data_IF_044621692707
#
_entry.id   IF_044621692707
#
_cell.length_a   1.000
_cell.length_b   1.000
_cell.length_c   1.000
_cell.angle_alpha   90.00
_cell.angle_beta   90.00
_cell.angle_gamma   90.00
#
_symmetry.space_group_name_H-M   'P 1'
#
loop_
_entity.id
_entity.type
_entity.pdbx_description
1 polymer ?
#
# COMPACT_ATOMS: atom_id res chain seq x y z
N UNK A 1 18.99 -21.34 6.27
CA UNK A 1 19.42 -19.92 5.25
C UNK A 1 18.25 -19.11 5.21
N UNK A 2 18.15 -17.84 5.64
CA UNK A 2 16.42 -17.48 5.55
C UNK A 2 17.09 -16.98 4.10
N UNK A 3 15.83 -16.94 3.27
CA UNK A 3 16.11 -16.72 1.85
C UNK A 3 15.67 -15.31 1.73
N UNK A 4 16.49 -14.68 1.02
CA UNK A 4 16.09 -13.26 0.38
C UNK A 4 15.02 -12.80 -0.26
N UNK A 5 13.79 -12.35 0.07
CA UNK A 5 12.76 -12.07 -0.57
C UNK A 5 12.71 -10.31 -0.86
N UNK A 6 12.01 -10.20 -1.88
CA UNK A 6 11.66 -8.94 -2.64
C UNK A 6 10.00 -8.93 -1.84
N UNK A 7 9.82 -8.06 -0.94
CA UNK A 7 8.41 -7.76 0.03
C UNK A 7 8.01 -6.75 -0.98
N UNK A 8 6.69 -6.85 -1.64
CA UNK A 8 5.99 -5.88 -2.03
C UNK A 8 4.15 -5.71 -0.38
N UNK A 9 4.73 -4.46 0.18
CA UNK A 9 3.52 -4.71 0.70
C UNK A 9 2.49 -3.32 0.48
N UNK A 10 1.20 -3.92 -0.46
CA UNK A 10 -0.11 -3.23 -0.42
C UNK A 10 -0.37 -2.64 0.64
N UNK A 11 -0.50 -1.58 1.16
CA UNK A 11 -1.00 -1.17 2.39
C UNK A 11 -2.24 0.42 1.82
N UNK A 12 -3.11 0.55 3.15
CA UNK A 12 -4.15 1.53 3.02
C UNK A 12 -3.35 2.61 4.77
N UNK A 13 -2.40 2.50 4.64
CA UNK A 13 -1.46 3.16 6.56
C UNK A 13 -1.70 4.93 5.89
N UNK A 14 -1.59 5.19 7.35
CA UNK A 14 -1.23 6.80 7.35
C UNK A 14 -0.04 6.62 7.96
N UNK A 15 0.82 7.41 7.34
CA UNK A 15 2.22 7.98 7.01
C UNK A 15 2.66 8.70 8.44
N UNK A 16 2.94 8.49 9.42
CA UNK A 16 3.61 9.33 10.76
C UNK A 16 2.96 11.04 10.52
N UNK A 17 4.17 11.06 9.21
CA UNK A 17 4.16 12.68 8.96
C UNK A 17 3.37 13.50 8.28
N UNK A 18 2.20 12.62 7.73
CA UNK A 18 0.81 12.79 7.21
C UNK A 18 -0.26 12.63 7.87
N UNK A 19 -0.64 11.64 9.08
CA UNK A 19 -1.51 11.32 9.96
C UNK A 19 -2.35 12.77 10.11
N UNK A 20 -1.69 13.98 10.94
CA UNK A 20 -2.21 14.56 11.41
C UNK A 20 -2.73 15.72 10.40
N UNK A 21 -2.26 15.43 9.05
CA UNK A 21 -3.51 16.21 7.69
C UNK A 21 -4.64 15.23 7.53
N UNK A 22 -3.95 14.07 7.63
CA UNK A 22 -4.87 13.03 6.90
C UNK A 22 -6.48 12.88 7.54
N UNK A 23 -6.15 13.02 9.11
CA UNK A 23 -7.53 12.72 10.44
C UNK A 23 -8.15 14.43 9.82
N UNK A 24 -7.29 15.51 9.95
CA UNK A 24 -7.72 16.90 9.84
C UNK A 24 -9.00 16.93 8.57
N UNK A 25 -8.92 16.25 7.57
CA UNK A 25 -9.45 16.29 5.68
C UNK A 25 -11.02 15.37 6.36
N UNK A 26 -10.72 14.04 7.41
CA UNK A 26 -11.37 13.08 7.45
C UNK A 26 -12.77 13.26 7.67
N UNK A 27 -13.92 12.62 7.52
CA UNK A 27 -15.47 13.32 7.61
C UNK A 27 -15.92 12.48 8.44
N UNK A 28 -16.21 12.32 9.90
CA UNK A 28 -16.77 11.13 10.41
C UNK A 28 -15.96 10.09 10.91
N UNK A 29 -16.29 8.71 11.12
CA UNK A 29 -14.94 7.67 12.12
C UNK A 29 -14.04 7.23 10.69
N UNK A 30 -12.74 7.38 11.32
CA UNK A 30 -11.77 6.43 10.96
C UNK A 30 -11.38 5.35 10.92
N UNK A 31 -10.74 4.42 10.05
CA UNK A 31 -10.37 3.28 10.53
C UNK A 31 -8.76 2.97 11.07
N UNK A 32 -8.72 3.62 12.46
CA UNK A 32 -7.53 3.70 13.19
C UNK A 32 -7.41 2.13 13.67
N UNK A 33 -8.09 1.48 14.10
CA UNK A 33 -8.05 0.31 14.38
C UNK A 33 -6.86 -0.36 13.44
N UNK A 34 -7.22 -0.54 11.82
CA UNK A 34 -6.69 -1.18 10.87
C UNK A 34 -5.37 -0.51 10.49
N UNK A 35 -5.13 0.99 10.88
CA UNK A 35 -3.96 1.69 10.40
C UNK A 35 -2.86 1.43 11.24
N UNK A 36 -3.21 1.14 12.73
CA UNK A 36 -2.53 0.51 13.76
C UNK A 36 -1.69 -1.10 13.86
N UNK A 37 -3.18 -1.64 12.79
CA UNK A 37 -3.03 -2.98 12.70
C UNK A 37 -1.51 -3.49 11.59
N UNK A 38 -2.13 -2.62 10.38
CA UNK A 38 -1.38 -2.66 9.53
C UNK A 38 0.28 -2.31 10.07
N UNK A 39 0.77 -0.88 10.73
CA UNK A 39 1.63 -0.84 11.23
C UNK A 39 2.56 -1.63 12.08
N UNK A 40 2.04 -2.30 12.79
CA UNK A 40 2.31 -3.94 13.70
C UNK A 40 2.70 -5.09 12.61
N UNK A 41 1.66 -5.20 11.43
CA UNK A 41 2.30 -6.09 10.31
C UNK A 41 3.57 -5.64 9.81
N UNK A 42 4.16 -4.41 9.99
CA UNK A 42 5.16 -3.70 9.13
C UNK A 42 6.21 -3.88 9.90
N UNK A 43 5.91 -3.60 11.02
CA UNK A 43 7.42 -3.84 12.23
C UNK A 43 7.40 -5.20 12.18
N UNK A 44 6.29 -6.49 12.37
CA UNK A 44 6.85 -7.54 12.42
C UNK A 44 7.50 -8.06 11.55
N UNK A 45 7.47 -7.72 9.68
CA UNK A 45 7.94 -8.18 8.70
C UNK A 45 9.14 -7.53 9.00
N UNK A 46 9.70 -6.36 9.30
CA UNK A 46 10.46 -5.71 8.90
C UNK A 46 11.87 -6.53 10.37
N UNK A 47 11.18 -6.77 11.39
CA UNK A 47 12.15 -7.26 12.35
C UNK A 47 11.78 -8.92 12.40
N UNK A 48 11.61 -9.57 11.06
CA UNK A 48 11.87 -11.19 10.63
C UNK A 48 12.22 -10.86 9.58
N UNK A 49 12.34 -10.32 8.51
CA UNK A 49 13.19 -10.70 7.52
C UNK A 49 14.40 -10.11 7.29
N UNK A 50 15.38 -10.60 6.38
CA UNK A 50 16.62 -10.16 6.08
C UNK A 50 16.65 -8.83 5.68
N UNK A 51 15.78 -8.43 4.59
CA UNK A 51 15.78 -7.42 3.79
C UNK A 51 14.56 -6.72 4.52
N UNK A 52 14.04 -5.25 4.54
CA UNK A 52 13.10 -4.24 4.76
C UNK A 52 12.21 -4.47 3.34
N UNK A 53 11.05 -4.30 3.88
CA UNK A 53 9.80 -4.37 2.94
C UNK A 53 9.57 -3.34 2.33
N UNK A 54 9.19 -3.24 0.91
CA UNK A 54 8.70 -2.24 0.58
C UNK A 54 7.27 -1.93 0.80
N UNK A 55 7.01 -0.68 1.38
CA UNK A 55 5.35 0.00 0.80
C UNK A 55 4.99 0.63 -0.23
N UNK A 56 4.15 0.07 -0.98
CA UNK A 56 2.99 0.48 -1.85
C UNK A 56 2.33 1.25 -1.10
N UNK A 57 1.61 2.41 -1.04
CA UNK A 57 0.48 2.66 -0.14
C UNK A 57 -0.73 3.26 -0.60
N UNK A 58 -1.97 3.10 -0.45
CA UNK A 58 -3.33 3.90 -0.95
C UNK A 58 -3.94 4.05 0.18
N UNK A 59 -3.99 5.30 0.76
CA UNK A 59 -4.46 5.48 2.33
C UNK A 59 -5.99 4.97 2.33
N UNK A 60 -6.74 4.34 3.19
CA UNK A 60 -7.70 3.86 3.35
C UNK A 60 -8.36 5.33 4.17
N UNK A 61 -8.97 6.13 3.23
CA UNK A 61 -9.79 7.47 3.83
C UNK A 61 -11.01 7.29 3.02
N UNK A 62 -11.98 7.90 3.45
CA UNK A 62 -13.24 8.29 3.35
C UNK A 62 -12.92 9.18 1.73
N UNK A 63 -14.07 8.47 0.93
CA UNK A 63 -14.60 9.18 -0.50
C UNK A 63 -15.17 10.56 -0.17
N UNK A 64 -14.38 11.95 -1.22
CA UNK A 64 -14.82 13.17 -1.72
C UNK A 64 -16.47 13.13 -2.01
N UNK A 65 -17.49 13.72 -1.63
CA UNK A 65 -17.16 15.21 -0.58
C UNK A 65 -17.70 14.24 0.63
N UNK A 66 -18.51 13.31 0.70
CA UNK A 66 -19.03 13.20 2.12
C UNK A 66 -18.10 12.72 3.31
N UNK A 67 -16.75 12.27 3.05
CA UNK A 67 -16.15 11.48 4.08
C UNK A 67 -14.66 12.02 4.35
N UNK A 68 -14.59 12.70 3.17
CA UNK A 68 -13.11 13.50 3.06
C UNK A 68 -13.27 14.72 2.68
N UNK A 69 -12.80 15.59 2.62
CA UNK A 69 -12.78 16.95 2.46
C UNK A 69 -11.84 17.10 0.95
N UNK A 70 -10.88 16.18 0.70
CA UNK A 70 -9.82 16.27 -0.69
C UNK A 70 -10.10 15.73 -1.67
N UNK A 71 -10.75 16.22 -3.02
CA UNK A 71 -10.99 15.55 -4.11
C UNK A 71 -9.47 15.09 -4.88
N UNK A 72 -8.69 15.11 -4.71
CA UNK A 72 -7.35 14.82 -5.01
C UNK A 72 -6.27 14.62 -3.92
N UNK A 73 -5.41 13.37 -3.74
CA UNK A 73 -4.35 12.44 -3.30
C UNK A 73 -3.89 13.06 -4.38
N UNK A 74 -2.59 13.33 -3.50
CA UNK A 74 -1.20 13.75 -4.29
C UNK A 74 -0.44 12.40 -3.75
N UNK A 75 0.46 11.87 -4.87
CA UNK A 75 1.50 10.66 -4.42
C UNK A 75 2.39 11.57 -3.69
N UNK A 76 2.98 10.40 -2.94
CA UNK A 76 4.19 11.17 -2.54
C UNK A 76 5.15 10.38 -1.78
N UNK A 77 6.54 10.20 -1.28
CA UNK A 77 7.71 9.43 -0.97
C UNK A 77 7.53 9.70 0.72
N UNK A 78 7.43 8.39 1.48
CA UNK A 78 7.43 8.24 2.55
C UNK A 78 8.47 7.73 3.02
N UNK A 79 8.88 7.03 4.05
CA UNK A 79 9.80 6.15 5.08
C UNK A 79 9.05 5.48 5.86
N UNK A 80 8.93 4.39 6.32
CA UNK A 80 8.31 3.71 7.46
C UNK A 80 9.76 3.12 8.58
N UNK A 81 11.18 2.99 7.81
CA UNK A 81 12.05 3.05 8.43
C UNK A 81 13.31 3.95 8.32
N UNK A 82 14.08 4.19 9.57
CA UNK A 82 15.15 4.92 9.98
C UNK A 82 16.42 5.18 8.98
N UNK A 83 16.53 3.72 8.63
CA UNK A 83 17.65 3.41 6.99
C UNK A 83 17.16 3.54 5.76
N UNK A 84 17.27 4.74 6.13
CA UNK A 84 16.76 5.69 4.55
C UNK A 84 16.78 5.18 3.01
N UNK A 85 18.65 4.53 3.06
CA UNK A 85 18.93 3.96 2.11
C UNK A 85 18.33 2.42 1.42
N UNK A 86 17.27 2.39 2.19
CA UNK A 86 16.38 0.85 2.39
C UNK A 86 14.90 0.78 1.61
N UNK A 87 14.76 2.03 2.12
CA UNK A 87 12.78 2.10 2.51
C UNK A 87 12.13 3.19 1.74
N UNK A 88 12.32 3.04 0.31
CA UNK A 88 11.41 3.35 -0.63
C UNK A 88 10.29 3.40 -0.55
N UNK A 89 9.13 3.70 0.35
CA UNK A 89 8.01 3.83 0.41
C UNK A 89 6.98 4.84 -0.27
N UNK A 90 5.79 4.35 -0.73
CA UNK A 90 5.80 5.61 -2.15
C UNK A 90 4.09 5.79 -1.65
N UNK A 91 3.06 6.49 -1.06
CA UNK A 91 1.65 6.32 -1.08
C UNK A 91 1.32 7.15 -2.57
N UNK A 92 0.56 6.24 -3.57
CA UNK A 92 0.28 6.86 -4.80
C UNK A 92 -1.31 7.75 -4.07
N UNK A 93 -1.13 8.68 -5.71
CA UNK A 93 -2.43 9.45 -5.68
C UNK A 93 -3.61 8.94 -6.49
N UNK A 94 -4.31 9.29 -6.28
CA UNK A 94 -5.82 8.72 -6.89
C UNK A 94 -6.42 10.15 -6.74
N UNK A 95 -7.53 9.48 -7.71
CA UNK A 95 -9.19 10.82 -7.37
C UNK A 95 -9.80 10.35 -6.55
N UNK A 96 -9.99 10.96 -5.66
CA UNK A 96 -11.01 10.40 -4.25
C UNK A 96 -12.55 10.74 -4.38
N UNK A 97 -13.26 10.90 -5.43
CA UNK A 97 -14.64 11.26 -5.80
C UNK A 97 -15.25 9.57 -5.80
N UNK A 98 -16.22 9.93 -4.82
CA UNK A 98 -17.39 8.93 -4.59
C UNK A 98 -17.87 8.16 -6.32
N UNK A 99 -18.43 6.76 -5.99
CA UNK A 99 -18.06 6.05 -7.37
C UNK A 99 -16.69 5.53 -7.71
N UNK A 100 -15.61 6.76 -8.27
CA UNK A 100 -15.17 6.63 -8.91
C UNK A 100 -13.33 6.32 -8.79
N UNK A 101 -13.44 6.31 -7.45
CA UNK A 101 -12.19 6.21 -6.51
C UNK A 101 -11.74 5.10 -6.33
N UNK A 102 -12.33 3.88 -6.57
CA UNK A 102 -12.16 2.55 -6.81
C UNK A 102 -11.05 2.52 -8.36
N UNK A 103 -11.96 2.99 -8.93
CA UNK A 103 -11.24 3.07 -10.40
C UNK A 103 -9.95 3.48 -10.57
N UNK A 104 -9.47 5.01 -10.20
CA UNK A 104 -8.81 5.62 -10.25
C UNK A 104 -7.38 5.18 -9.30
N UNK A 105 -7.95 4.33 -7.80
CA UNK A 105 -6.43 3.60 -6.84
C UNK A 105 -6.40 2.38 -8.05
N UNK A 106 -7.25 1.48 -8.61
CA UNK A 106 -6.45 0.62 -9.38
C UNK A 106 -5.86 0.87 -10.19
N UNK A 107 -5.62 2.17 -11.20
CA UNK A 107 -4.92 2.73 -12.35
C UNK A 107 -3.60 3.03 -11.65
N UNK A 108 -3.48 3.69 -10.50
CA UNK A 108 -1.97 4.63 -9.86
C UNK A 108 -1.57 2.99 -9.48
N UNK A 109 -2.30 1.83 -8.80
CA UNK A 109 -1.19 0.85 -7.93
C UNK A 109 -0.60 -0.23 -9.23
N UNK A 110 -1.30 -0.31 -10.45
CA UNK A 110 -0.90 -1.48 -11.49
C UNK A 110 -0.01 -0.70 -11.88
N UNK A 111 0.31 1.07 -12.74
CA UNK A 111 1.43 1.54 -12.94
C UNK A 111 2.69 1.08 -12.33
N UNK A 112 2.51 1.21 -10.33
CA UNK A 112 3.86 1.15 -9.89
C UNK A 112 4.04 -0.35 -9.87
N UNK A 113 3.23 -1.56 -9.61
CA UNK A 113 3.25 -2.64 -9.01
C UNK A 113 3.52 -3.56 -10.92
N UNK A 114 3.49 -2.97 -11.69
CA UNK A 114 3.95 -3.34 -12.81
C UNK A 114 5.42 -3.29 -13.40
N UNK A 115 6.13 -1.83 -12.20
CA UNK A 115 7.44 -1.76 -12.40
C UNK A 115 8.23 -2.22 -11.34
N UNK A 116 7.87 -3.17 -10.72
CA UNK A 116 8.05 -3.82 -9.76
C UNK A 116 8.15 -4.92 -9.93
N UNK A 117 6.75 -5.76 -10.64
CA UNK A 117 7.02 -6.92 -11.42
C UNK A 117 8.19 -7.35 -12.16
N UNK A 118 8.24 -6.05 -12.77
CA UNK A 118 9.36 -6.49 -14.06
C UNK A 118 10.88 -6.14 -13.41
N UNK A 119 11.18 -5.86 -12.78
CA UNK A 119 12.36 -5.12 -12.13
C UNK A 119 14.04 -6.25 -12.43
N UNK A 120 13.57 -7.41 -12.70
CA UNK A 120 14.22 -8.51 -12.61
C UNK A 120 15.02 -9.31 -11.76
N UNK A 121 14.48 -8.98 -10.32
CA UNK A 121 14.29 -9.84 -9.04
C UNK A 121 14.03 -10.82 -8.82
N UNK A 122 14.29 -11.45 -8.30
CA UNK A 122 13.75 -13.41 -7.80
C UNK A 122 13.34 -13.11 -6.37
N UNK A 123 12.44 -14.00 -6.30
CA UNK A 123 11.71 -14.19 -4.94
C UNK A 123 10.62 -13.37 -4.33
N UNK A 124 9.65 -12.80 -5.21
CA UNK A 124 9.20 -11.93 -4.94
C UNK A 124 7.78 -12.73 -4.43
N UNK A 125 7.29 -11.58 -3.25
CA UNK A 125 6.13 -12.09 -2.74
C UNK A 125 5.36 -10.54 -2.56
N UNK A 126 4.08 -10.33 -3.05
CA UNK A 126 3.26 -9.21 -2.77
C UNK A 126 2.28 -9.60 -1.45
N UNK A 127 2.26 -8.90 -0.41
CA UNK A 127 1.08 -8.89 0.75
C UNK A 127 0.55 -7.63 0.71
N UNK A 128 -0.95 -7.91 0.82
CA UNK A 128 -1.97 -7.27 0.57
C UNK A 128 -3.06 -6.99 1.71
N UNK A 129 -3.49 -5.76 2.70
CA UNK A 129 -3.84 -6.04 3.58
C UNK A 129 -5.34 -5.61 3.36
N UNK A 130 -6.39 -6.36 3.87
CA UNK A 130 -7.85 -6.04 3.60
C UNK A 130 -8.58 -7.32 2.16
N UNK A 131 -8.79 -7.92 2.69
CA UNK A 131 -9.87 -8.74 1.42
C UNK A 131 -10.73 -7.57 0.76
N UNK A 132 -10.50 -6.72 -0.38
CA UNK A 132 -10.84 -5.92 -1.10
C UNK A 132 -11.19 -6.03 -2.61
N UNK A 133 -12.42 -5.88 -3.78
CA UNK A 133 -12.20 -6.54 -4.88
C UNK A 133 -10.88 -5.86 -5.83
N UNK A 134 -10.40 -4.38 -5.27
CA UNK A 134 -8.99 -3.75 -5.45
C UNK A 134 -7.93 -4.53 -5.70
N UNK A 135 -7.49 -5.37 -4.40
CA UNK A 135 -6.04 -6.09 -3.63
C UNK A 135 -6.50 -7.59 -4.50
N UNK A 136 -8.35 -7.96 -4.88
CA UNK A 136 -7.75 -8.87 -5.62
C UNK A 136 -7.75 -9.00 -7.64
N UNK A 137 -8.05 -7.53 -7.68
CA UNK A 137 -7.90 -7.14 -9.25
C UNK A 137 -6.09 -7.35 -9.12
N UNK A 138 -5.47 -6.56 -8.59
CA UNK A 138 -3.89 -6.38 -8.23
C UNK A 138 -3.63 -7.75 -8.47
N UNK A 139 -3.88 -8.67 -7.62
CA UNK A 139 -3.51 -9.93 -7.81
C UNK A 139 -3.28 -11.23 -9.35
N UNK A 140 -4.24 -10.78 -9.50
CA UNK A 140 -5.14 -11.22 -10.69
C UNK A 140 -4.08 -10.19 -11.96
N UNK A 141 -4.49 -9.26 -11.67
CA UNK A 141 -3.10 -8.34 -12.81
C UNK A 141 -1.73 -9.05 -12.86
N UNK A 142 -1.44 -9.14 -11.39
CA UNK A 142 0.21 -9.18 -11.83
C UNK A 142 0.55 -10.87 -11.45
N UNK A 143 -0.24 -12.03 -11.41
CA UNK A 143 0.02 -13.29 -11.82
C UNK A 143 -0.15 -13.64 -13.13
N UNK A 144 -1.24 -12.84 -14.53
CA UNK A 144 -0.66 -12.14 -15.64
C UNK A 144 0.29 -12.22 -16.25
N UNK A 145 0.98 -11.44 -14.91
CA UNK A 145 2.48 -10.42 -15.50
C UNK A 145 3.74 -11.54 -15.20
N UNK A 146 3.43 -11.76 -14.10
CA UNK A 146 4.68 -13.24 -13.31
C UNK A 146 3.98 -13.94 -12.79
N UNK A 147 3.38 -15.08 -13.14
CA UNK A 147 3.24 -16.60 -12.36
C UNK A 147 4.07 -16.79 -10.98
N UNK A 148 5.11 -16.46 -10.94
CA UNK A 148 6.26 -16.79 -9.77
C UNK A 148 6.16 -15.99 -8.61
N UNK A 149 5.39 -14.70 -8.70
CA UNK A 149 5.02 -13.80 -7.62
C UNK A 149 4.16 -14.66 -6.62
N UNK A 150 4.75 -14.87 -5.56
CA UNK A 150 3.58 -15.38 -4.52
C UNK A 150 2.71 -14.17 -3.47
N UNK A 151 1.38 -14.19 -3.51
CA UNK A 151 0.43 -13.60 -2.96
C UNK A 151 -0.35 -14.13 -1.72
N UNK A 152 0.06 -13.12 -1.02
CA UNK A 152 -0.80 -12.97 0.22
C UNK A 152 -1.85 -12.16 0.41
N UNK A 153 -3.13 -12.42 1.14
CA UNK A 153 -4.09 -11.69 1.73
C UNK A 153 -4.34 -11.73 3.10
N UNK A 154 -4.09 -10.36 3.47
CA UNK A 154 -4.54 -10.42 5.23
C UNK A 154 -5.49 -9.79 5.75
N UNK A 155 -6.55 -10.62 6.42
CA UNK A 155 -7.87 -10.08 6.47
C UNK A 155 -7.49 -9.37 7.85
#
# INVERSE_FOLDING_TARGET
>A
MKEELDVLFLAGLFPKEKEYEILSYSKGNIQNAANVFQWNIVKGLDLNLINSIKILNSLYIGSFPFRYKKLIIKSYKFNHCEKINYCEDYNIGFINLTGFKIISKLISIKYYIKKWALDGKNNKVIIAYALTSNNLKIFKYLKKINKEIKTCIII
#
